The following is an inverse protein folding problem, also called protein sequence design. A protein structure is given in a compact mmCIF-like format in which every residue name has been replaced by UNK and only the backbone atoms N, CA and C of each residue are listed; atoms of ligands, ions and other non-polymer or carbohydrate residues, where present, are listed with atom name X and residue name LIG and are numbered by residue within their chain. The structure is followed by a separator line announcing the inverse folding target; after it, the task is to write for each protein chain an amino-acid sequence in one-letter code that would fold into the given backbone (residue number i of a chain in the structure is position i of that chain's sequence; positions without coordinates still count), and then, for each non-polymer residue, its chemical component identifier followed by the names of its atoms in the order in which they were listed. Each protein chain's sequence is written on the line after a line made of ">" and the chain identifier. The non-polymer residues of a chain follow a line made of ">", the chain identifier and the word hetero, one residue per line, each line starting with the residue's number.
data_IF_883574534792
#
_entry.id   IF_883574534792
#
_cell.length_a   1.000
_cell.length_b   1.000
_cell.length_c   1.000
_cell.angle_alpha   90.00
_cell.angle_beta   90.00
_cell.angle_gamma   90.00
#
_symmetry.space_group_name_H-M   'P 1'
#
loop_
_entity.id
_entity.type
_entity.pdbx_description
1 polymer ?
#
# COMPACT_ATOMS: atom_id res chain seq x y z
N UNK A 1 -3.26 -14.84 -15.31
CA UNK A 1 -3.65 -13.24 -14.38
C UNK A 1 -4.57 -13.88 -13.50
N UNK A 2 -4.42 -13.97 -12.18
CA UNK A 2 -5.52 -14.06 -11.26
C UNK A 2 -6.04 -12.82 -11.10
N UNK A 3 -7.67 -13.77 -11.84
CA UNK A 3 -8.93 -13.16 -12.06
C UNK A 3 -9.59 -11.93 -10.97
N UNK A 4 -8.16 -11.30 -10.23
CA UNK A 4 -9.16 -10.41 -8.69
C UNK A 4 -9.64 -9.24 -9.38
N UNK A 5 -10.55 -8.91 -9.59
CA UNK A 5 -11.51 -8.33 -10.49
C UNK A 5 -11.42 -6.59 -9.90
N UNK A 6 -10.62 -6.68 -8.74
CA UNK A 6 -10.38 -5.31 -8.09
C UNK A 6 -9.00 -5.26 -7.82
N UNK A 7 -8.27 -3.84 -7.91
CA UNK A 7 -6.71 -3.59 -7.56
C UNK A 7 -6.54 -4.04 -6.22
N UNK A 8 -6.00 -4.70 -5.90
CA UNK A 8 -4.69 -4.15 -4.37
C UNK A 8 -3.96 -3.34 -4.12
N UNK A 9 -4.57 -2.88 -2.93
CA UNK A 9 -4.05 -1.48 -2.28
C UNK A 9 -3.35 -2.34 -1.04
N UNK A 10 -2.38 -2.31 -0.36
CA UNK A 10 -1.82 -2.64 0.64
C UNK A 10 -1.53 -1.19 1.94
N UNK A 11 -2.34 -1.20 2.95
CA UNK A 11 -2.15 0.07 3.86
C UNK A 11 -1.73 -0.37 4.82
N UNK A 12 -0.56 0.30 5.22
CA UNK A 12 0.46 1.16 5.96
C UNK A 12 0.30 2.10 6.46
N UNK A 13 -0.79 2.71 6.92
CA UNK A 13 -0.48 4.63 7.04
C UNK A 13 -0.16 4.86 8.30
N UNK A 14 0.69 3.89 8.99
CA UNK A 14 1.31 4.85 10.54
C UNK A 14 1.79 6.16 10.57
N UNK A 15 2.00 7.07 11.06
CA UNK A 15 1.02 6.30 12.62
C UNK A 15 -0.60 7.31 12.64
N UNK A 16 -0.44 7.30 11.07
CA UNK A 16 -2.10 7.72 10.46
C UNK A 16 -2.99 6.10 10.29
N UNK A 17 -3.80 6.50 10.69
CA UNK A 17 -5.14 5.44 9.87
C UNK A 17 -6.15 6.05 9.29
N UNK A 18 -6.94 4.84 8.31
CA UNK A 18 -7.28 4.70 7.65
C UNK A 18 -8.82 6.08 7.95
N UNK A 19 -9.16 5.45 9.34
CA UNK A 19 -10.45 6.35 9.96
C UNK A 19 -10.45 7.33 10.41
N UNK A 20 -8.92 7.92 10.27
CA UNK A 20 -8.21 9.35 10.24
C UNK A 20 -8.40 10.32 9.03
N UNK A 21 -7.69 9.58 8.05
CA UNK A 21 -7.89 10.32 6.53
C UNK A 21 -9.07 10.14 5.75
N UNK A 22 -9.69 9.31 6.23
CA UNK A 22 -10.94 8.99 5.07
C UNK A 22 -12.44 9.88 5.74
N UNK A 23 -13.14 10.33 5.21
CA UNK A 23 -14.62 10.44 5.79
C UNK A 23 -15.42 8.94 5.81
N UNK A 24 -16.24 8.49 6.50
CA UNK A 24 -16.60 7.31 6.14
C UNK A 24 -17.04 6.82 5.59
N UNK A 25 -17.72 8.17 4.37
CA UNK A 25 -18.34 7.35 3.15
C UNK A 25 -17.13 6.98 1.94
N UNK A 26 -16.18 8.26 2.09
CA UNK A 26 -14.91 7.47 1.49
C UNK A 26 -14.69 7.01 1.47
N UNK A 27 -14.47 6.52 2.64
CA UNK A 27 -13.35 4.79 3.40
C UNK A 27 -14.29 3.67 2.77
N UNK A 28 -16.40 3.54 3.27
CA UNK A 28 -16.73 2.80 2.26
C UNK A 28 -16.73 2.59 0.91
N UNK A 29 -16.49 4.03 0.03
CA UNK A 29 -16.32 3.50 -1.72
C UNK A 29 -14.41 3.31 -1.39
N UNK A 30 -13.73 3.20 -0.66
CA UNK A 30 -12.34 2.71 -1.13
C UNK A 30 -12.51 1.44 -0.76
N UNK A 31 -13.11 0.76 0.34
CA UNK A 31 -13.67 -0.92 0.53
C UNK A 31 -14.18 -1.51 -0.59
N UNK A 32 -15.34 -0.86 -0.90
CA UNK A 32 -15.77 -0.88 -2.09
C UNK A 32 -15.19 -1.00 -3.19
N UNK A 33 -14.30 -0.27 -4.00
CA UNK A 33 -13.22 -0.28 -4.87
C UNK A 33 -11.88 -1.27 -5.07
N UNK A 34 -11.57 -1.52 -4.10
CA UNK A 34 -10.01 -2.06 -3.80
C UNK A 34 -10.21 -2.91 -2.85
N UNK A 35 -9.37 -4.04 -3.43
CA UNK A 35 -8.72 -5.40 -2.43
C UNK A 35 -8.09 -4.49 -1.02
N UNK A 36 -8.35 -4.28 0.37
CA UNK A 36 -7.38 -3.70 1.03
C UNK A 36 -6.70 -4.93 2.32
N UNK A 37 -5.81 -4.70 2.07
CA UNK A 37 -4.71 -5.41 2.90
C UNK A 37 -4.02 -4.99 3.65
N UNK A 38 -4.24 -4.61 4.90
CA UNK A 38 -4.18 -4.17 6.41
C UNK A 38 -2.79 -4.18 7.08
N UNK A 39 -1.62 -3.47 7.12
CA UNK A 39 -0.34 -4.17 7.94
C UNK A 39 0.44 -3.36 8.73
N UNK A 40 1.47 -3.44 9.11
CA UNK A 40 2.28 -2.15 9.56
C UNK A 40 3.15 -1.74 8.62
N UNK A 41 3.64 -0.25 8.90
CA UNK A 41 4.86 -0.53 7.74
C UNK A 41 6.27 -1.36 8.12
N UNK A 42 6.52 -2.18 8.70
CA UNK A 42 7.69 -2.96 8.84
C UNK A 42 7.08 -4.33 8.42
N UNK A 43 6.02 -4.51 7.99
CA UNK A 43 5.12 -5.33 7.54
C UNK A 43 4.93 -5.86 6.42
N UNK A 44 5.03 -4.70 5.59
CA UNK A 44 4.82 -4.56 4.11
C UNK A 44 5.97 -5.58 3.43
N UNK A 45 7.35 -5.77 3.78
CA UNK A 45 8.26 -6.68 3.07
C UNK A 45 7.78 -7.89 3.51
N UNK A 46 7.35 -8.65 4.73
CA UNK A 46 7.02 -9.49 5.17
C UNK A 46 5.96 -10.31 4.59
N UNK A 47 5.24 -9.45 3.70
CA UNK A 47 4.20 -9.80 3.12
C UNK A 47 3.89 -11.36 1.88
N UNK A 48 3.32 -11.87 1.79
CA UNK A 48 3.29 -13.02 0.62
C UNK A 48 3.87 -12.60 -0.28
N UNK A 49 4.78 -13.05 -2.12
CA UNK A 49 5.26 -12.15 -2.61
C UNK A 49 3.76 -12.27 -3.72
N UNK A 50 3.15 -13.04 -4.10
CA UNK A 50 2.14 -13.15 -4.84
C UNK A 50 1.21 -11.56 -4.45
N UNK A 51 0.97 -11.38 -3.39
CA UNK A 51 0.36 -10.28 -2.63
C UNK A 51 1.08 -9.06 -3.13
N UNK A 52 2.61 -9.23 -2.91
CA UNK A 52 3.58 -7.79 -3.31
C UNK A 52 3.61 -7.67 -4.44
N UNK A 53 3.42 -8.94 -5.57
CA UNK A 53 3.50 -8.81 -6.92
C UNK A 53 2.00 -8.33 -7.53
N UNK A 54 0.96 -8.59 -6.50
CA UNK A 54 -0.48 -8.15 -7.57
C UNK A 54 -0.58 -6.31 -6.78
N UNK A 55 0.02 -5.93 -5.80
CA UNK A 55 -0.28 -4.45 -5.07
C UNK A 55 0.04 -3.80 -6.08
N UNK A 56 -1.33 -3.14 -6.69
CA UNK A 56 -0.75 -2.31 -7.62
C UNK A 56 -0.48 -0.41 -6.83
N UNK A 57 -1.70 -0.48 -5.84
CA UNK A 57 -0.96 1.04 -4.77
C UNK A 57 -0.98 0.43 -3.47
N UNK A 58 0.10 1.34 -2.86
CA UNK A 58 0.77 1.29 -1.13
C UNK A 58 -0.38 2.76 -0.64
N UNK A 59 -0.97 2.75 0.28
CA UNK A 59 -1.45 4.21 1.25
C UNK A 59 -0.22 4.13 2.14
N UNK A 60 0.14 5.34 2.66
CA UNK A 60 0.88 5.27 3.49
C UNK A 60 2.93 5.80 3.30
N UNK A 61 3.56 5.44 3.77
CA UNK A 61 5.33 5.39 3.85
C UNK A 61 5.99 4.49 4.73
N UNK A 62 5.92 3.38 4.00
CA UNK A 62 6.48 2.12 4.49
C UNK A 62 8.12 1.93 4.23
N UNK A 63 9.15 1.32 4.87
CA UNK A 63 10.32 1.38 4.31
C UNK A 63 10.20 0.27 3.27
N UNK A 64 10.74 0.40 2.29
CA UNK A 64 10.81 -0.32 0.89
C UNK A 64 12.19 -0.32 0.33
N UNK A 65 13.12 -1.66 0.93
CA UNK A 65 14.46 -1.94 0.19
C UNK A 65 13.72 -2.28 -1.56
N UNK A 66 14.98 -2.13 -2.09
CA UNK A 66 14.99 -2.69 -3.88
C UNK A 66 14.49 -3.63 -3.81
N UNK A 67 15.11 -4.94 -3.11
CA UNK A 67 14.56 -6.41 -3.41
C UNK A 67 13.13 -6.77 -3.00
N UNK A 68 12.35 -5.87 -2.31
CA UNK A 68 10.70 -5.76 -1.93
C UNK A 68 10.38 -5.50 -3.04
N UNK A 69 10.55 -4.04 -3.97
CA UNK A 69 10.47 -3.36 -4.98
C UNK A 69 10.45 -3.89 -6.11
N UNK A 70 11.07 -4.61 -6.17
CA UNK A 70 11.68 -5.21 -7.28
C UNK A 70 10.16 -6.41 -7.43
N UNK A 71 9.68 -6.84 -5.97
CA UNK A 71 8.74 -7.77 -6.48
C UNK A 71 7.56 -7.38 -6.50
N UNK A 72 7.59 -6.10 -6.30
CA UNK A 72 6.13 -4.84 -6.34
C UNK A 72 6.02 -5.17 -7.88
N UNK A 73 5.72 -5.81 -8.82
CA UNK A 73 5.63 -5.87 -10.20
C UNK A 73 4.38 -4.86 -11.13
N UNK A 74 3.24 -4.94 -9.95
CA UNK A 74 2.18 -4.41 -10.34
C UNK A 74 1.92 -2.87 -9.50
N UNK A 75 3.23 -2.36 -9.20
CA UNK A 75 3.05 -1.11 -8.14
C UNK A 75 3.04 0.07 -9.17
N UNK A 76 1.84 1.19 -8.95
CA UNK A 76 1.97 2.24 -9.73
C UNK A 76 2.10 3.56 -8.73
N UNK A 77 1.80 3.38 -7.26
CA UNK A 77 2.07 4.67 -6.97
C UNK A 77 2.23 4.24 -5.27
N UNK A 78 3.14 5.19 -4.46
CA UNK A 78 2.72 5.05 -3.39
C UNK A 78 2.05 6.26 -3.04
N UNK A 79 0.68 6.45 -2.10
CA UNK A 79 0.22 7.07 -1.08
C UNK A 79 0.95 7.65 0.08
N UNK A 80 1.86 8.41 -0.19
CA UNK A 80 2.14 9.27 1.41
C UNK A 80 1.00 9.92 1.92
N UNK A 81 0.61 9.66 2.95
CA UNK A 81 -0.08 10.29 3.55
C UNK A 81 0.08 11.01 5.09
N UNK A 82 1.27 11.30 5.07
CA UNK A 82 1.93 11.97 5.82
C UNK A 82 2.61 13.66 5.44
N UNK A 83 3.11 14.31 6.24
CA UNK A 83 3.11 15.98 5.71
C UNK A 83 4.66 16.08 4.44
N UNK A 84 5.44 14.85 5.65
CA UNK A 84 6.59 14.80 5.14
C UNK A 84 7.18 13.81 3.80
N UNK A 85 8.49 14.12 3.27
CA UNK A 85 8.83 12.91 2.47
C UNK A 85 10.21 12.62 3.02
N UNK A 86 10.46 11.37 3.08
CA UNK A 86 11.64 10.53 3.71
C UNK A 86 11.88 9.77 2.45
N UNK A 87 13.70 9.15 2.96
CA UNK A 87 14.30 8.29 1.61
C UNK A 87 14.33 7.16 2.98
N UNK A 88 12.93 6.47 2.09
CA UNK A 88 12.47 5.30 2.77
C UNK A 88 12.16 3.86 1.47
N UNK A 89 12.46 4.61 0.25
CA UNK A 89 12.37 3.41 -0.85
C UNK A 89 13.85 4.11 -1.95
N UNK A 90 14.35 3.10 -2.69
CA UNK A 90 14.61 3.66 -3.91
C UNK A 90 14.08 4.85 -4.46
N UNK A 91 14.32 6.16 -4.69
CA UNK A 91 13.89 6.60 -5.33
C UNK A 91 14.17 7.00 -7.16
N UNK A 92 15.76 6.40 -7.28
CA UNK A 92 16.20 6.79 -8.14
C UNK A 92 16.44 5.39 -9.17
#
# INVERSE_FOLDING_TARGET
>A
MSDSALPLVISAPEPRTLNLIFTPEALARFRAKYRIVETSPEGVAALPADLLAEARYIVGQPPIAPETLERMTALRCVFNVESNLINNMPYE
#
